data_IF_183606336207
#
_entry.id   IF_183606336207
#
_cell.length_a   1.000
_cell.length_b   1.000
_cell.length_c   1.000
_cell.angle_alpha   90.00
_cell.angle_beta   90.00
_cell.angle_gamma   90.00
#
_symmetry.space_group_name_H-M   'P 1'
#
loop_
_entity.id
_entity.type
_entity.pdbx_description
1 polymer ?
#
# COMPACT_ATOMS: atom_id res chain seq x y z
N UNK A 1 -13.33 4.49 -6.76
CA UNK A 1 -14.56 5.40 -5.92
C UNK A 1 -14.00 6.38 -5.48
N UNK A 2 -12.55 5.72 -4.74
CA UNK A 2 -12.51 7.51 -3.42
C UNK A 2 -11.50 8.14 -4.24
N UNK A 3 -10.78 7.97 -5.40
CA UNK A 3 -9.95 8.65 -6.10
C UNK A 3 -10.91 9.98 -6.64
N UNK A 4 -12.40 9.32 -7.04
CA UNK A 4 -13.52 10.67 -7.32
C UNK A 4 -13.46 11.66 -6.86
N UNK A 5 -14.11 10.82 -5.81
CA UNK A 5 -14.74 11.57 -4.45
C UNK A 5 -14.07 12.65 -4.27
N UNK A 6 -12.32 12.15 -3.77
CA UNK A 6 -11.63 13.36 -3.36
C UNK A 6 -10.99 14.56 -4.18
N UNK A 7 -11.19 14.34 -5.55
CA UNK A 7 -10.91 14.98 -6.78
C UNK A 7 -12.16 15.52 -7.32
N UNK A 8 -13.19 15.46 -6.49
CA UNK A 8 -14.55 16.56 -6.98
C UNK A 8 -14.83 17.78 -5.94
N UNK A 9 -14.52 17.08 -4.65
CA UNK A 9 -14.34 17.78 -3.58
C UNK A 9 -12.82 18.91 -3.77
N UNK A 10 -11.84 18.60 -3.90
CA UNK A 10 -10.60 19.65 -4.45
C UNK A 10 -11.34 20.47 -5.42
N UNK A 11 -11.98 20.43 -6.67
CA UNK A 11 -12.38 20.85 -7.54
C UNK A 11 -13.18 22.17 -7.55
N UNK A 12 -14.34 21.37 -6.21
CA UNK A 12 -15.36 22.77 -5.27
C UNK A 12 -14.74 23.67 -4.61
N UNK A 13 -13.59 22.81 -3.87
CA UNK A 13 -13.10 23.83 -3.06
C UNK A 13 -11.91 25.24 -3.85
N UNK A 14 -11.93 24.94 -4.98
CA UNK A 14 -10.97 25.64 -5.94
C UNK A 14 -11.82 26.53 -6.31
N UNK A 15 -13.01 25.98 -6.78
CA UNK A 15 -13.92 27.32 -7.10
C UNK A 15 -14.47 28.32 -6.03
N UNK A 16 -14.55 27.41 -5.11
CA UNK A 16 -15.43 28.73 -3.78
C UNK A 16 -14.15 29.59 -3.48
N UNK A 17 -13.08 29.00 -3.42
CA UNK A 17 -11.75 29.99 -3.38
C UNK A 17 -12.10 30.99 -3.94
N UNK A 18 -12.10 30.89 -5.52
CA UNK A 18 -12.09 31.66 -6.43
C UNK A 18 -13.18 32.53 -6.42
N UNK A 19 -14.47 32.31 -5.99
CA UNK A 19 -15.71 32.98 -5.85
C UNK A 19 -15.55 33.73 -4.98
N UNK A 20 -14.78 33.75 -3.70
CA UNK A 20 -14.29 34.42 -2.65
C UNK A 20 -13.52 35.26 -3.23
N UNK A 21 -12.60 35.14 -3.54
CA UNK A 21 -11.28 36.21 -3.96
C UNK A 21 -12.00 37.25 -5.19
N UNK A 22 -12.85 36.50 -6.28
CA UNK A 22 -13.72 37.18 -6.89
C UNK A 22 -14.51 38.66 -6.22
N UNK A 23 -15.36 38.30 -5.31
CA UNK A 23 -16.23 38.86 -4.46
C UNK A 23 -15.43 39.98 -3.60
N UNK A 24 -14.84 39.38 -2.67
CA UNK A 24 -13.65 40.49 -2.11
C UNK A 24 -13.30 42.02 -3.16
N UNK A 25 -12.24 41.76 -4.57
CA UNK A 25 -12.05 42.35 -5.16
C UNK A 25 -12.82 43.22 -5.64
N UNK A 26 -14.55 43.35 -6.40
CA UNK A 26 -15.47 43.73 -6.25
C UNK A 26 -15.73 44.61 -5.43
N UNK A 27 -16.07 44.38 -3.76
CA UNK A 27 -16.13 45.35 -2.96
C UNK A 27 -15.45 46.14 -2.89
N UNK A 28 -13.83 45.78 -2.51
CA UNK A 28 -12.58 46.66 -2.94
C UNK A 28 -12.85 47.93 -3.89
N UNK A 29 -13.63 47.47 -5.04
CA UNK A 29 -13.66 48.47 -6.54
C UNK A 29 -14.73 49.59 -6.08
N UNK A 30 -16.10 49.28 -5.23
CA UNK A 30 -17.11 49.76 -4.75
C UNK A 30 -16.97 50.48 -3.57
N UNK A 31 -16.00 50.37 -2.90
CA UNK A 31 -15.48 51.02 -1.24
C UNK A 31 -14.44 52.30 -2.13
N UNK A 32 -13.89 51.88 -3.01
CA UNK A 32 -13.29 53.00 -3.84
C UNK A 32 -14.06 54.32 -4.06
N UNK A 33 -14.84 53.37 -4.95
CA UNK A 33 -16.35 54.49 -6.16
C UNK A 33 -16.76 55.11 -4.85
N UNK A 34 -16.91 54.65 -3.69
CA UNK A 34 -17.74 55.31 -2.55
C UNK A 34 -17.23 56.27 -1.90
N UNK A 35 -16.13 56.50 -1.38
CA UNK A 35 -15.00 57.26 -1.28
C UNK A 35 -14.52 58.64 -2.35
N UNK A 36 -14.49 58.23 -3.30
CA UNK A 36 -14.45 59.32 -4.18
C UNK A 36 -15.92 59.78 -4.89
N UNK A 37 -16.98 59.56 -4.58
CA UNK A 37 -18.37 59.81 -4.84
C UNK A 37 -18.37 60.87 -3.05
N UNK A 38 -17.98 60.54 -2.16
CA UNK A 38 -18.32 61.23 -1.02
C UNK A 38 -17.47 62.92 -0.54
N UNK A 39 -16.43 62.54 -1.76
CA UNK A 39 -15.20 63.94 -1.83
C UNK A 39 -15.76 64.41 -2.94
N UNK A 40 -16.37 64.28 -4.25
CA UNK A 40 -16.96 65.08 -4.86
C UNK A 40 -18.44 65.45 -4.22
N UNK A 41 -19.11 65.49 -3.14
CA UNK A 41 -19.92 65.86 -2.87
C UNK A 41 -20.04 66.82 -2.46
N UNK A 42 -18.53 66.60 -0.76
CA UNK A 42 -17.94 67.82 -0.56
C UNK A 42 -17.84 68.57 -1.19
N UNK A 43 -16.87 68.64 -2.26
CA UNK A 43 -16.41 69.62 -3.26
C UNK A 43 -17.60 70.48 -3.52
N UNK A 44 -18.47 69.94 -4.26
CA UNK A 44 -19.90 70.40 -4.60
C UNK A 44 -20.93 71.28 -3.57
N UNK A 45 -20.88 71.38 -2.42
CA UNK A 45 -21.18 71.62 -1.35
C UNK A 45 -20.26 72.87 -1.04
N UNK A 46 -19.02 72.67 -0.79
CA UNK A 46 -18.18 74.37 -0.99
C UNK A 46 -18.32 75.19 -2.18
N UNK A 47 -18.51 74.73 -3.20
CA UNK A 47 -19.00 75.33 -4.86
C UNK A 47 -20.36 76.04 -4.51
N UNK A 48 -20.99 75.33 -4.09
CA UNK A 48 -22.86 76.07 -3.88
C UNK A 48 -22.77 77.20 -2.63
N UNK A 49 -21.98 76.44 -1.34
CA UNK A 49 -21.92 77.90 -0.96
C UNK A 49 -20.91 78.74 -0.44
N UNK A 50 -20.36 79.41 -1.71
CA UNK A 50 -19.48 80.53 -2.71
C UNK A 50 -19.87 80.87 -3.43
N UNK A 51 -21.02 80.69 -4.42
CA UNK A 51 -20.98 80.79 -5.69
C UNK A 51 -23.07 81.56 -5.87
N UNK A 52 -23.17 83.06 -6.50
CA UNK A 52 -24.82 83.09 -6.38
C UNK A 52 -25.63 81.94 -7.63
N UNK A 53 -25.21 81.11 -8.56
CA UNK A 53 -25.57 80.28 -9.70
C UNK A 53 -26.29 78.97 -9.01
N UNK A 54 -26.98 79.08 -7.63
CA UNK A 54 -27.56 78.26 -6.80
C UNK A 54 -27.95 76.41 -7.33
N UNK A 55 -28.42 76.93 -8.27
CA UNK A 55 -29.57 76.30 -8.72
C UNK A 55 -29.05 74.75 -9.31
N UNK A 56 -28.12 74.89 -10.31
CA UNK A 56 -27.57 73.78 -11.07
C UNK A 56 -26.22 73.14 -10.12
N UNK A 57 -25.91 73.59 -9.35
CA UNK A 57 -24.77 73.13 -8.42
C UNK A 57 -26.00 72.34 -7.21
N UNK A 58 -26.96 72.91 -6.99
CA UNK A 58 -27.63 71.99 -5.86
C UNK A 58 -28.33 70.56 -6.66
N UNK A 59 -29.06 71.00 -8.08
CA UNK A 59 -29.32 69.39 -8.42
C UNK A 59 -28.08 68.70 -8.75
N UNK A 60 -26.55 68.98 -9.29
CA UNK A 60 -25.68 68.21 -9.27
C UNK A 60 -25.76 67.02 -7.37
N UNK A 61 -25.37 68.29 -6.67
CA UNK A 61 -25.43 67.76 -5.58
C UNK A 61 -26.28 66.92 -4.72
N UNK A 62 -27.51 66.88 -4.88
CA UNK A 62 -28.54 66.06 -4.84
C UNK A 62 -28.68 64.99 -5.77
N UNK A 63 -28.03 64.90 -6.77
CA UNK A 63 -28.00 63.52 -8.04
C UNK A 63 -26.54 62.55 -7.42
N UNK A 64 -25.47 63.38 -6.82
CA UNK A 64 -24.79 62.77 -6.22
C UNK A 64 -24.71 62.01 -5.10
N UNK A 65 -25.94 63.01 -3.79
CA UNK A 65 -26.46 62.05 -2.64
C UNK A 65 -26.82 60.85 -3.29
N UNK A 66 -27.83 60.65 -4.05
CA UNK A 66 -28.50 59.59 -4.42
C UNK A 66 -27.67 58.65 -5.11
N UNK A 67 -26.99 58.93 -5.79
CA UNK A 67 -25.64 57.43 -6.61
C UNK A 67 -24.60 57.11 -4.97
N UNK A 68 -24.52 57.98 -3.81
CA UNK A 68 -23.98 57.54 -2.65
C UNK A 68 -24.69 56.36 -2.26
N UNK A 69 -26.03 57.31 -1.69
CA UNK A 69 -26.75 56.46 -0.81
C UNK A 69 -26.63 54.59 -1.63
N UNK A 70 -26.97 54.67 -3.08
CA UNK A 70 -27.42 53.94 -3.97
C UNK A 70 -25.98 52.72 -4.37
N UNK A 71 -24.94 53.42 -4.11
CA UNK A 71 -23.57 52.82 -3.92
C UNK A 71 -23.52 51.79 -2.53
N UNK A 72 -23.76 52.93 -1.35
CA UNK A 72 -23.50 52.47 0.07
C UNK A 72 -24.36 51.14 0.39
N UNK A 73 -25.55 51.28 -0.38
CA UNK A 73 -26.51 49.89 -0.24
C UNK A 73 -26.26 48.86 -1.09
N UNK A 74 -25.75 48.87 -2.09
CA UNK A 74 -24.96 48.02 -3.06
C UNK A 74 -23.61 47.39 -2.27
N UNK A 75 -22.96 48.24 -1.75
CA UNK A 75 -21.99 47.86 -0.77
C UNK A 75 -22.13 46.71 0.56
N UNK A 76 -23.71 47.37 1.44
CA UNK A 76 -24.05 46.87 2.21
C UNK A 76 -24.56 45.04 2.11
N UNK A 77 -25.11 44.67 0.62
CA UNK A 77 -25.60 43.73 0.16
C UNK A 77 -24.40 43.16 -0.33
N UNK A 78 -23.76 43.28 -0.74
CA UNK A 78 -22.40 42.17 -1.20
C UNK A 78 -21.25 41.92 -0.20
N UNK A 79 -21.41 42.73 1.06
CA UNK A 79 -20.92 42.79 2.18
C UNK A 79 -21.42 41.63 2.86
N UNK A 80 -22.85 41.80 3.20
CA UNK A 80 -23.91 40.53 3.87
C UNK A 80 -23.72 39.09 2.99
N UNK A 81 -23.18 39.41 1.62
CA UNK A 81 -22.97 38.10 0.39
C UNK A 81 -21.71 37.19 0.94
N UNK A 82 -20.65 38.16 0.80
CA UNK A 82 -19.17 38.10 1.18
C UNK A 82 -19.19 36.99 2.36
N UNK A 83 -19.95 38.22 3.36
CA UNK A 83 -19.86 37.22 5.30
C UNK A 83 -20.63 36.02 4.73
N UNK A 84 -21.39 35.76 4.49
CA UNK A 84 -22.20 34.10 4.01
C UNK A 84 -21.43 33.50 3.54
N UNK A 85 -20.91 33.49 2.24
CA UNK A 85 -19.88 32.77 1.40
C UNK A 85 -18.71 32.19 2.04
N UNK A 86 -17.74 33.28 3.61
CA UNK A 86 -17.40 32.88 4.28
C UNK A 86 -17.94 31.49 5.34
N UNK A 87 -18.69 32.12 5.78
CA UNK A 87 -19.32 31.05 6.74
C UNK A 87 -19.58 29.68 6.16
N UNK A 88 -20.09 29.91 4.85
CA UNK A 88 -20.14 28.24 4.11
C UNK A 88 -18.70 27.52 3.80
N UNK A 89 -17.68 28.50 3.32
CA UNK A 89 -16.27 27.83 3.07
C UNK A 89 -15.63 27.54 4.21
N UNK A 90 -15.94 28.40 5.64
CA UNK A 90 -15.61 27.43 7.08
C UNK A 90 -15.74 26.43 7.29
N UNK A 91 -17.40 26.45 7.06
CA UNK A 91 -17.70 25.00 6.96
C UNK A 91 -18.07 23.46 6.67
N UNK A 92 -17.68 23.71 5.02
CA UNK A 92 -17.16 23.26 4.04
C UNK A 92 -15.84 22.51 4.34
N UNK A 93 -14.86 23.08 5.15
CA UNK A 93 -13.37 23.09 5.76
C UNK A 93 -13.73 22.55 7.00
N UNK A 94 -14.16 22.52 7.76
CA UNK A 94 -14.10 21.48 8.85
C UNK A 94 -15.07 19.98 8.40
N UNK A 95 -15.62 20.00 7.48
CA UNK A 95 -16.32 18.58 7.11
C UNK A 95 -15.58 17.89 6.48
N UNK A 96 -14.40 18.56 5.37
CA UNK A 96 -13.47 18.08 4.59
C UNK A 96 -12.65 17.44 6.39
N UNK A 97 -12.13 18.20 7.11
CA UNK A 97 -11.31 17.88 8.19
C UNK A 97 -11.84 16.33 8.69
N UNK A 98 -13.08 16.49 9.25
CA UNK A 98 -13.08 15.70 10.14
C UNK A 98 -13.78 14.45 9.02
N UNK A 99 -14.06 14.62 7.87
CA UNK A 99 -13.86 13.04 6.16
C UNK A 99 -12.44 12.44 6.56
N UNK A 100 -11.50 13.37 6.06
CA UNK A 100 -10.16 12.77 6.54
C UNK A 100 -9.92 12.17 7.91
N UNK A 101 -10.36 12.44 8.86
CA UNK A 101 -10.13 12.09 9.78
C UNK A 101 -10.55 10.67 10.09
N UNK A 102 -11.85 10.52 9.98
CA UNK A 102 -12.35 9.80 9.72
C UNK A 102 -12.28 8.65 8.36
N UNK A 103 -11.67 8.73 7.48
CA UNK A 103 -10.60 8.22 6.65
C UNK A 103 -9.46 7.15 7.22
N UNK A 104 -8.60 8.51 7.58
CA UNK A 104 -7.58 7.93 7.83
C UNK A 104 -7.83 7.12 9.51
N UNK A 105 -9.13 6.68 10.34
CA UNK A 105 -9.55 5.82 11.41
C UNK A 105 -9.55 4.35 10.81
N UNK A 106 -10.56 5.00 9.32
CA UNK A 106 -11.35 3.57 8.42
C UNK A 106 -9.83 2.44 8.73
N UNK A 107 -8.71 3.27 7.44
CA UNK A 107 -7.69 2.97 7.07
C UNK A 107 -7.05 1.84 8.23
N UNK A 108 -6.35 2.93 9.29
CA UNK A 108 -5.83 1.92 10.66
C UNK A 108 -6.88 1.28 11.35
N UNK A 109 -7.95 0.76 11.06
CA UNK A 109 -8.45 -0.55 11.65
C UNK A 109 -8.16 -1.45 10.71
N UNK A 110 -8.30 -1.40 9.52
CA UNK A 110 -8.34 -2.13 7.98
C UNK A 110 -6.90 -2.93 8.23
N UNK A 111 -5.76 -1.72 8.38
CA UNK A 111 -4.55 -2.21 8.37
C UNK A 111 -3.91 -3.12 9.90
N UNK A 112 -4.75 -2.82 10.73
CA UNK A 112 -4.66 -3.95 12.06
C UNK A 112 -5.12 -5.65 11.84
N UNK A 113 -6.46 -5.58 11.24
CA UNK A 113 -7.00 -6.59 11.19
C UNK A 113 -5.97 -7.38 9.74
N UNK A 114 -5.39 -6.72 8.91
CA UNK A 114 -4.61 -7.39 8.10
C UNK A 114 -3.12 -8.05 8.74
N UNK A 115 -2.84 -7.19 9.29
CA UNK A 115 -1.88 -7.60 9.92
C UNK A 115 -2.29 -8.53 11.43
N UNK A 116 -3.08 -9.10 11.71
CA UNK A 116 -3.30 -10.15 12.79
C UNK A 116 -3.90 -10.89 12.02
N UNK A 117 -4.71 -11.32 10.85
CA UNK A 117 -5.06 -12.20 10.23
C UNK A 117 -3.95 -13.00 9.57
N UNK A 118 -4.38 -14.25 9.82
CA UNK A 118 -3.13 -15.37 9.14
C UNK A 118 -4.07 -16.25 7.94
N UNK A 119 -3.21 -15.44 6.45
CA UNK A 119 -4.27 -16.30 5.72
C UNK A 119 -4.01 -17.57 5.13
N UNK A 120 -4.52 -18.65 5.63
CA UNK A 120 -4.44 -19.46 5.06
C UNK A 120 -3.90 -19.89 3.46
N UNK A 121 -3.30 -20.05 2.82
CA UNK A 121 -3.09 -19.84 1.18
C UNK A 121 -2.53 -21.13 0.62
N UNK A 122 -3.71 -21.72 -0.39
CA UNK A 122 -3.53 -22.48 -1.17
C UNK A 122 -2.50 -21.67 -2.02
N UNK A 123 -1.14 -22.83 -2.25
CA UNK A 123 0.23 -22.40 -3.16
C UNK A 123 0.16 -23.99 -3.93
N UNK A 124 0.52 -23.54 -5.04
CA UNK A 124 1.18 -24.65 -6.14
C UNK A 124 2.18 -24.23 -7.22
N UNK A 125 2.69 -24.86 -7.25
CA UNK A 125 4.59 -24.72 -7.69
C UNK A 125 4.16 -24.13 -9.35
N UNK A 126 5.13 -23.22 -9.74
CA UNK A 126 5.70 -22.98 -10.67
C UNK A 126 6.27 -23.45 -12.03
N UNK A 127 6.05 -24.64 -12.68
CA UNK A 127 6.81 -25.30 -13.62
C UNK A 127 7.45 -24.37 -14.72
N UNK A 128 7.35 -23.12 -14.89
CA UNK A 128 8.04 -22.28 -15.95
C UNK A 128 9.22 -22.02 -15.10
N UNK A 129 9.40 -22.00 -13.42
CA UNK A 129 10.54 -21.52 -12.87
C UNK A 129 11.52 -22.57 -12.78
N UNK A 130 10.37 -23.89 -12.57
CA UNK A 130 11.24 -25.30 -12.03
C UNK A 130 12.84 -25.36 -13.16
N UNK A 131 13.59 -26.30 -12.26
CA UNK A 131 14.59 -26.73 -13.03
C UNK A 131 13.99 -28.04 -14.20
N UNK A 132 14.29 -28.23 -15.02
CA UNK A 132 14.10 -29.35 -15.80
C UNK A 132 13.95 -30.49 -15.60
N UNK A 133 14.51 -31.02 -14.16
CA UNK A 133 14.53 -32.86 -13.65
C UNK A 133 13.55 -32.59 -12.75
N UNK A 134 12.36 -31.52 -12.44
CA UNK A 134 11.71 -31.51 -11.76
C UNK A 134 10.20 -31.82 -12.37
N UNK A 135 9.41 -32.72 -12.21
CA UNK A 135 8.15 -33.36 -12.62
C UNK A 135 7.19 -32.84 -11.51
N UNK A 136 5.59 -32.66 -12.30
CA UNK A 136 4.91 -32.07 -11.09
C UNK A 136 3.39 -32.93 -11.57
N UNK A 137 2.13 -33.28 -10.18
CA UNK A 137 1.08 -33.93 -9.95
C UNK A 137 0.21 -33.15 -9.59
N UNK A 138 -0.84 -33.64 -9.54
CA UNK A 138 -1.88 -33.26 -9.08
C UNK A 138 -1.68 -31.75 -9.03
N UNK A 139 -2.46 -31.13 -9.91
CA UNK A 139 -2.70 -29.44 -10.20
C UNK A 139 -1.40 -28.90 -9.98
N UNK A 140 0.38 -29.31 -9.71
CA UNK A 140 1.42 -28.67 -9.41
C UNK A 140 1.32 -28.30 -7.82
N UNK A 141 0.38 -29.22 -7.00
CA UNK A 141 0.55 -29.12 -5.72
C UNK A 141 1.86 -30.05 -5.22
N UNK A 142 2.05 -31.70 -5.88
CA UNK A 142 3.07 -32.41 -5.86
C UNK A 142 4.29 -31.99 -6.96
N UNK A 143 6.06 -32.45 -6.45
CA UNK A 143 6.95 -32.10 -7.32
C UNK A 143 7.69 -33.46 -6.72
N UNK A 144 8.40 -33.84 -7.87
CA UNK A 144 9.18 -35.06 -7.82
C UNK A 144 10.89 -34.65 -8.88
N UNK A 145 11.66 -35.44 -8.33
CA UNK A 145 12.79 -35.38 -9.72
C UNK A 145 12.51 -36.67 -10.67
N UNK A 146 13.49 -36.32 -11.86
CA UNK A 146 13.04 -37.43 -12.60
C UNK A 146 14.66 -37.62 -13.39
N UNK A 147 14.56 -37.95 -13.83
CA UNK A 147 16.51 -38.74 -14.54
C UNK A 147 15.93 -38.74 -15.85
N UNK A 148 14.57 -38.99 -16.66
CA UNK A 148 14.12 -38.54 -17.95
C UNK A 148 13.62 -37.34 -18.50
N UNK A 149 14.73 -36.22 -18.34
CA UNK A 149 14.21 -34.48 -18.47
C UNK A 149 13.35 -34.59 -19.83
N UNK A 150 11.77 -34.05 -19.25
CA UNK A 150 11.10 -34.23 -20.35
C UNK A 150 11.85 -32.59 -21.78
N UNK A 151 11.00 -32.14 -22.47
CA UNK A 151 10.97 -30.88 -23.37
C UNK A 151 10.72 -30.14 -22.71
N UNK A 152 12.16 -29.16 -22.87
CA UNK A 152 11.47 -27.85 -22.05
C UNK A 152 12.57 -26.55 -22.61
N UNK A 153 11.23 -25.60 -21.94
CA UNK A 153 12.10 -24.29 -22.63
C UNK A 153 12.70 -23.08 -21.51
N UNK A 154 13.32 -23.05 -22.26
CA UNK A 154 14.47 -22.54 -21.22
C UNK A 154 13.94 -20.89 -21.40
N UNK A 155 14.41 -19.91 -19.70
CA UNK A 155 13.68 -18.64 -19.38
C UNK A 155 14.66 -17.78 -18.48
N UNK A 156 14.47 -16.51 -18.25
CA UNK A 156 15.30 -16.20 -17.13
C UNK A 156 14.81 -16.13 -15.44
N UNK A 157 13.48 -16.91 -15.99
CA UNK A 157 13.29 -16.90 -14.60
C UNK A 157 13.11 -18.36 -14.37
N UNK A 158 13.90 -19.65 -14.83
CA UNK A 158 14.41 -20.79 -14.73
C UNK A 158 15.34 -21.32 -13.68
N UNK A 159 15.27 -22.08 -12.67
CA UNK A 159 16.91 -22.60 -11.98
C UNK A 159 17.03 -23.94 -13.40
N UNK A 160 18.62 -23.14 -13.26
CA UNK A 160 19.62 -24.22 -14.36
C UNK A 160 20.59 -25.41 -13.38
N UNK A 161 20.84 -25.19 -12.09
CA UNK A 161 21.93 -25.80 -11.65
C UNK A 161 21.51 -26.49 -10.86
N UNK A 162 20.52 -25.65 -9.44
CA UNK A 162 19.91 -25.71 -8.38
C UNK A 162 18.97 -26.46 -8.96
N UNK A 163 18.16 -27.72 -7.93
CA UNK A 163 16.64 -28.50 -8.47
C UNK A 163 16.03 -27.76 -7.58
N UNK A 164 15.43 -26.43 -8.04
CA UNK A 164 14.89 -25.50 -7.50
C UNK A 164 13.41 -25.05 -8.34
N UNK A 165 12.61 -24.51 -7.57
CA UNK A 165 11.20 -24.14 -8.11
C UNK A 165 10.85 -23.54 -7.15
N UNK A 166 9.60 -22.24 -7.88
CA UNK A 166 9.26 -21.28 -6.59
C UNK A 166 7.45 -21.86 -6.74
N UNK A 167 6.74 -21.14 -6.06
CA UNK A 167 5.57 -20.86 -5.78
C UNK A 167 4.66 -20.12 -7.28
N UNK A 168 3.83 -20.46 -7.73
CA UNK A 168 2.95 -20.15 -8.52
C UNK A 168 2.59 -18.19 -8.04
N UNK A 169 2.69 -17.80 -7.01
CA UNK A 169 2.27 -16.84 -6.01
C UNK A 169 3.21 -16.06 -5.26
N UNK A 170 3.49 -14.90 -5.40
CA UNK A 170 4.62 -14.21 -4.41
C UNK A 170 3.58 -13.18 -4.05
N UNK A 171 3.92 -12.87 -2.38
CA UNK A 171 3.20 -12.20 -1.78
C UNK A 171 4.14 -10.46 -1.56
N UNK A 172 3.21 -9.75 -1.17
CA UNK A 172 3.56 -8.14 -0.83
C UNK A 172 3.39 -7.46 0.22
N UNK A 173 2.22 -8.14 0.92
CA UNK A 173 1.75 -7.67 2.14
C UNK A 173 0.82 -8.69 2.92
N UNK A 174 1.05 -8.89 4.35
CA UNK A 174 -0.04 -9.35 4.81
C UNK A 174 0.80 -10.81 5.68
N UNK A 175 0.28 -11.91 6.38
CA UNK A 175 0.54 -13.15 7.11
C UNK A 175 0.08 -14.08 6.33
N UNK A 176 0.88 -15.09 5.75
CA UNK A 176 0.49 -16.06 4.77
C UNK A 176 0.89 -17.51 5.18
N UNK A 177 0.64 -18.16 5.64
CA UNK A 177 0.33 -19.85 5.79
C UNK A 177 0.42 -20.89 5.21
N UNK A 178 1.04 -22.08 4.95
CA UNK A 178 0.90 -23.02 4.44
C UNK A 178 1.71 -24.03 5.02
N UNK A 179 1.52 -25.68 4.69
CA UNK A 179 2.10 -26.59 4.87
C UNK A 179 2.38 -27.88 4.08
N UNK A 180 3.83 -28.22 4.08
CA UNK A 180 4.27 -29.00 3.34
C UNK A 180 4.83 -30.10 3.61
N UNK A 181 4.52 -31.41 3.19
CA UNK A 181 4.46 -32.84 3.33
C UNK A 181 6.12 -32.91 2.90
N UNK A 182 7.36 -33.45 4.00
CA UNK A 182 8.43 -33.69 3.40
C UNK A 182 9.08 -35.12 3.90
N UNK A 183 7.72 -36.23 3.62
CA UNK A 183 7.68 -37.22 4.43
C UNK A 183 8.88 -38.21 3.81
N UNK A 184 9.59 -38.91 4.19
CA UNK A 184 10.77 -40.09 3.58
C UNK A 184 11.62 -39.14 2.87
N UNK A 185 11.95 -37.73 2.78
CA UNK A 185 12.82 -36.70 2.38
C UNK A 185 14.49 -36.98 3.02
N UNK A 186 15.41 -37.32 2.37
CA UNK A 186 16.71 -37.11 3.37
C UNK A 186 17.24 -35.76 2.83
N UNK A 187 16.90 -34.86 1.87
CA UNK A 187 17.83 -33.88 1.61
C UNK A 187 16.65 -32.62 1.14
N UNK A 188 16.68 -31.63 1.56
CA UNK A 188 15.66 -30.44 1.32
C UNK A 188 16.38 -29.06 1.30
N UNK A 189 16.24 -28.27 0.50
CA UNK A 189 15.93 -26.52 0.88
C UNK A 189 14.65 -25.85 0.89
N UNK A 190 13.54 -25.61 2.06
CA UNK A 190 12.37 -25.25 1.85
C UNK A 190 12.18 -23.91 2.43
N UNK A 191 11.59 -22.86 1.80
CA UNK A 191 11.31 -21.76 2.54
C UNK A 191 10.91 -20.57 1.48
N UNK A 192 11.21 -19.65 1.53
CA UNK A 192 10.87 -18.35 0.88
C UNK A 192 12.03 -17.69 0.15
N UNK A 193 12.15 -17.08 -1.05
CA UNK A 193 12.42 -16.36 -1.47
C UNK A 193 12.22 -15.50 -2.43
N UNK A 194 13.24 -13.95 -2.49
CA UNK A 194 12.84 -12.65 -3.17
C UNK A 194 12.76 -12.86 -3.89
N UNK A 195 11.42 -12.29 -5.03
CA UNK A 195 11.43 -12.69 -6.66
C UNK A 195 12.76 -11.93 -7.44
N UNK A 196 13.93 -10.79 -6.83
CA UNK A 196 15.00 -10.51 -7.92
C UNK A 196 16.18 -11.19 -7.34
N UNK A 197 16.10 -12.44 -6.31
CA UNK A 197 17.07 -13.37 -6.23
C UNK A 197 17.72 -14.03 -7.24
N UNK A 198 18.85 -14.28 -7.42
CA UNK A 198 19.22 -15.26 -8.59
C UNK A 198 19.12 -16.55 -8.88
N UNK A 199 18.84 -17.08 -10.23
CA UNK A 199 18.10 -18.09 -10.12
C UNK A 199 19.13 -19.01 -10.96
N UNK A 200 20.57 -18.39 -11.77
CA UNK A 200 20.88 -18.82 -12.91
C UNK A 200 22.23 -18.99 -11.82
N UNK A 201 23.11 -20.37 -12.42
CA UNK A 201 24.82 -20.66 -11.89
C UNK A 201 24.18 -21.55 -10.40
N UNK A 202 25.20 -21.52 -9.79
CA UNK A 202 25.78 -21.61 -8.28
C UNK A 202 24.96 -20.60 -7.33
N UNK A 203 24.05 -20.94 -6.39
CA UNK A 203 23.31 -20.22 -5.63
C UNK A 203 23.95 -20.11 -4.32
N UNK A 204 24.02 -19.23 -3.19
CA UNK A 204 23.62 -18.93 -2.02
C UNK A 204 22.44 -18.67 -1.00
N UNK A 205 21.56 -20.06 -0.50
CA UNK A 205 20.90 -19.49 0.31
C UNK A 205 20.58 -18.94 1.60
N UNK A 206 20.63 -17.75 1.39
CA UNK A 206 21.42 -17.23 2.91
C UNK A 206 20.67 -16.01 2.83
N UNK A 207 19.91 -15.52 3.63
CA UNK A 207 19.22 -13.61 3.62
C UNK A 207 19.65 -12.82 2.61
N UNK A 208 21.00 -12.54 2.61
CA UNK A 208 21.92 -11.39 2.34
C UNK A 208 21.60 -11.69 0.51
N UNK A 209 21.50 -13.04 0.16
CA UNK A 209 20.86 -13.01 -1.36
C UNK A 209 19.34 -13.36 -1.85
N UNK A 210 18.41 -13.22 -0.59
CA UNK A 210 17.03 -12.86 -0.96
C UNK A 210 16.42 -14.39 -0.76
N UNK A 211 17.06 -15.16 -0.02
CA UNK A 211 16.94 -16.73 0.73
C UNK A 211 16.41 -16.84 2.21
N UNK A 212 15.04 -17.41 2.68
CA UNK A 212 15.12 -17.19 3.90
C UNK A 212 14.54 -19.04 3.97
N UNK A 213 15.67 -19.97 3.84
CA UNK A 213 15.38 -21.50 4.01
C UNK A 213 15.56 -22.02 5.48
N UNK A 214 14.89 -23.10 5.41
CA UNK A 214 15.75 -24.50 6.23
C UNK A 214 16.25 -25.24 5.44
N UNK A 215 17.12 -26.08 5.88
CA UNK A 215 17.69 -27.26 4.91
C UNK A 215 17.73 -29.03 5.97
N UNK A 216 17.13 -29.43 5.67
CA UNK A 216 17.86 -30.62 6.18
C UNK A 216 18.41 -31.43 5.13
N UNK A 217 19.68 -32.38 5.80
CA UNK A 217 21.29 -32.29 5.04
C UNK A 217 21.05 -33.94 5.11
N UNK A 218 21.98 -34.28 4.32
CA UNK A 218 22.63 -36.01 4.50
C UNK A 218 22.59 -36.48 6.00
N UNK A 219 23.33 -35.45 6.88
CA UNK A 219 23.52 -36.15 7.70
C UNK A 219 22.39 -36.39 9.32
N UNK A 220 21.19 -36.02 8.49
CA UNK A 220 20.23 -35.57 9.48
C UNK A 220 19.89 -34.67 10.11
N UNK A 221 20.49 -33.50 9.76
CA UNK A 221 20.66 -32.37 10.65
C UNK A 221 19.23 -31.27 9.66
N UNK A 222 18.93 -30.88 10.60
CA UNK A 222 17.76 -29.97 10.69
C UNK A 222 18.42 -28.64 10.54
N UNK A 223 18.82 -27.24 9.58
CA UNK A 223 19.22 -26.40 10.08
C UNK A 223 18.91 -25.04 9.04
N UNK A 224 18.52 -23.92 9.80
CA UNK A 224 18.36 -22.33 9.22
C UNK A 224 19.93 -22.40 8.42
N UNK A 225 19.64 -21.52 7.68
CA UNK A 225 20.58 -20.99 6.75
C UNK A 225 20.66 -19.21 7.05
N UNK A 226 20.88 -19.23 8.18
CA UNK A 226 20.68 -17.13 8.15
C UNK A 226 22.35 -17.12 7.89
N UNK A 227 22.64 -16.25 8.44
CA UNK A 227 24.44 -15.72 8.80
C UNK A 227 25.37 -16.19 8.84
N UNK A 228 24.70 -16.91 10.00
CA UNK A 228 25.46 -18.46 9.85
C UNK A 228 24.97 -19.49 10.07
N UNK A 229 24.60 -20.70 10.11
CA UNK A 229 24.30 -21.77 10.38
C UNK A 229 23.46 -22.07 11.53
N UNK A 230 22.53 -22.61 11.41
CA UNK A 230 21.89 -22.59 13.04
C UNK A 230 21.48 -24.53 12.97
N UNK A 231 21.91 -24.97 13.78
CA UNK A 231 21.54 -26.46 13.93
C UNK A 231 20.36 -26.67 14.71
N UNK A 232 19.31 -27.20 14.38
CA UNK A 232 17.78 -26.90 14.87
C UNK A 232 17.13 -28.13 15.65
N UNK A 233 17.48 -28.13 17.15
CA UNK A 233 17.14 -29.20 18.03
C UNK A 233 16.05 -29.56 17.68
N UNK A 234 15.35 -30.24 17.57
CA UNK A 234 14.28 -30.99 17.43
C UNK A 234 14.40 -32.95 18.03
N UNK A 235 13.26 -33.15 18.29
CA UNK A 235 13.80 -35.13 19.17
C UNK A 235 13.29 -35.70 17.80
N UNK A 236 12.75 -35.25 16.93
CA UNK A 236 12.66 -36.15 15.79
C UNK A 236 12.80 -35.22 14.18
N UNK A 237 12.56 -35.89 13.07
CA UNK A 237 12.77 -34.24 12.33
C UNK A 237 11.08 -34.68 11.84
N UNK A 238 10.53 -33.30 11.79
CA UNK A 238 9.28 -33.06 11.06
C UNK A 238 8.86 -33.86 9.57
N UNK A 239 8.05 -34.22 9.99
CA UNK A 239 7.18 -34.91 8.17
C UNK A 239 6.54 -34.16 7.93
N UNK A 240 6.17 -32.60 8.55
CA UNK A 240 4.90 -31.50 7.95
C UNK A 240 5.74 -30.26 8.17
N UNK A 241 6.00 -29.82 7.54
CA UNK A 241 6.60 -27.75 8.13
C UNK A 241 5.56 -27.21 6.75
N UNK A 242 5.07 -26.53 8.97
CA UNK A 242 4.68 -25.43 8.57
C UNK A 242 5.03 -23.96 8.08
N UNK A 243 4.97 -23.06 7.31
CA UNK A 243 5.53 -22.07 6.79
C UNK A 243 4.89 -20.99 6.94
N UNK A 244 5.40 -19.82 7.85
CA UNK A 244 4.35 -18.36 7.90
C UNK A 244 5.31 -17.63 7.42
N UNK A 245 5.00 -16.69 6.08
CA UNK A 245 5.32 -15.32 6.01
C UNK A 245 5.18 -14.25 6.75
N UNK A 246 5.29 -13.38 7.45
CA UNK A 246 4.56 -11.82 8.35
C UNK A 246 5.65 -11.10 7.18
N UNK A 247 4.87 -10.76 5.87
CA UNK A 247 5.67 -9.60 5.00
C UNK A 247 5.76 -8.19 5.98
N UNK A 248 4.96 -7.60 6.49
CA UNK A 248 5.08 -6.51 6.93
C UNK A 248 6.02 -6.46 8.28
N UNK A 249 6.10 -7.25 9.42
CA UNK A 249 7.01 -7.47 9.90
C UNK A 249 8.55 -7.32 9.50
N UNK A 250 8.79 -7.95 8.47
CA UNK A 250 10.37 -8.51 8.00
C UNK A 250 10.42 -9.81 8.51
N UNK A 251 9.22 -10.85 8.58
CA UNK A 251 9.51 -12.03 9.26
C UNK A 251 8.94 -13.72 8.60
N UNK A 252 10.14 -14.56 8.22
CA UNK A 252 9.63 -15.72 7.58
C UNK A 252 10.18 -17.11 8.85
N UNK A 253 8.68 -17.81 9.26
CA UNK A 253 9.03 -18.49 10.94
C UNK A 253 8.57 -20.02 9.29
N UNK A 254 8.96 -21.11 10.71
CA UNK A 254 9.16 -22.29 10.18
C UNK A 254 8.17 -22.75 11.46
N UNK A 255 8.10 -23.94 10.83
CA UNK A 255 7.30 -24.69 12.45
C UNK A 255 6.95 -26.43 11.76
N UNK A 256 6.95 -27.22 13.08
CA UNK A 256 6.45 -28.37 12.82
C UNK A 256 4.99 -28.52 13.32
N UNK A 257 4.23 -28.58 12.05
CA UNK A 257 3.53 -28.61 11.88
C UNK A 257 1.63 -29.80 12.63
N UNK A 258 2.59 -31.02 12.51
CA UNK A 258 2.64 -32.13 13.00
C UNK A 258 2.62 -31.89 14.96
N UNK A 259 3.76 -31.29 15.24
CA UNK A 259 3.77 -31.22 16.93
C UNK A 259 3.35 -30.08 17.38
N UNK A 260 3.07 -29.13 16.28
CA UNK A 260 2.59 -27.74 16.40
C UNK A 260 3.43 -26.55 17.41
N UNK A 261 5.04 -27.01 17.09
CA UNK A 261 5.85 -26.44 17.52
C UNK A 261 6.97 -25.70 16.77
N UNK A 262 7.36 -24.24 17.15
CA UNK A 262 8.25 -23.71 16.46
C UNK A 262 9.64 -23.76 16.18
N UNK A 263 10.05 -24.12 15.22
CA UNK A 263 11.44 -24.62 14.71
C UNK A 263 12.27 -23.40 14.45
N UNK A 264 11.82 -22.09 14.12
CA UNK A 264 13.01 -20.97 13.46
C UNK A 264 12.46 -19.56 12.80
N UNK A 265 12.95 -18.86 13.21
CA UNK A 265 12.36 -17.52 12.54
C UNK A 265 13.41 -16.46 11.72
N UNK A 266 13.45 -16.21 11.00
CA UNK A 266 14.31 -15.17 10.34
C UNK A 266 13.47 -13.56 10.66
N UNK A 267 14.06 -12.95 11.86
CA UNK A 267 13.45 -11.72 11.62
C UNK A 267 13.91 -10.58 11.33
N UNK A 268 13.32 -9.22 11.31
CA UNK A 268 13.92 -8.08 11.06
C UNK A 268 14.32 -7.83 9.63
N UNK A 269 13.87 -8.83 8.85
CA UNK A 269 13.97 -8.78 7.21
C UNK A 269 13.63 -7.36 6.42
N UNK A 270 14.21 -6.95 5.84
CA UNK A 270 13.57 -5.88 5.07
C UNK A 270 13.55 -6.32 3.43
N UNK A 271 12.11 -6.68 3.52
CA UNK A 271 11.32 -7.75 2.24
C UNK A 271 11.25 -5.73 0.92
N UNK A 272 11.39 -6.13 -0.13
CA UNK A 272 11.52 -4.54 -1.27
C UNK A 272 10.39 -5.23 -2.40
N UNK A 273 10.81 -6.58 -2.91
CA UNK A 273 9.50 -7.41 -3.64
C UNK A 273 8.77 -8.31 -3.06
N UNK A 274 8.44 -8.90 -4.30
CA UNK A 274 7.63 -10.10 -3.71
C UNK A 274 8.14 -11.04 -3.47
N UNK A 275 8.07 -11.93 -2.22
CA UNK A 275 8.28 -12.92 -1.97
C UNK A 275 7.11 -14.10 -2.02
N UNK A 276 8.43 -15.28 -2.55
CA UNK A 276 8.01 -16.56 -3.31
C UNK A 276 8.48 -17.65 -2.05
N UNK A 277 7.01 -18.60 -2.30
CA UNK A 277 7.26 -19.99 -2.03
C UNK A 277 8.86 -20.46 -2.57
N UNK A 278 9.92 -21.21 -1.48
CA UNK A 278 10.76 -22.04 -2.53
C UNK A 278 11.00 -23.43 -2.11
N UNK A 279 11.17 -24.45 -3.17
CA UNK A 279 11.68 -25.50 -2.87
C UNK A 279 13.14 -26.09 -3.60
N UNK A 280 13.82 -26.29 -3.13
CA UNK A 280 15.18 -26.86 -3.75
C UNK A 280 15.27 -28.61 -2.87
N UNK A 281 14.84 -29.56 -4.68
CA UNK A 281 15.92 -30.50 -3.90
C UNK A 281 17.45 -30.90 -4.08
N UNK A 282 18.30 -31.35 -3.04
CA UNK A 282 19.20 -32.23 -3.29
C UNK A 282 19.43 -33.02 -4.35
N UNK A 283 20.52 -32.69 -5.13
CA UNK A 283 20.71 -33.35 -6.50
C UNK A 283 21.16 -35.24 -5.96
N UNK A 284 21.60 -35.30 -4.51
CA UNK A 284 21.56 -36.62 -3.90
C UNK A 284 20.14 -37.43 -3.29
N UNK A 285 18.92 -36.47 -3.78
CA UNK A 285 17.73 -37.26 -3.30
C UNK A 285 17.30 -37.37 -4.32
N UNK A 286 17.56 -37.02 -5.90
CA UNK A 286 16.66 -37.95 -7.46
C UNK A 286 16.51 -39.31 -7.34
N UNK A 287 17.60 -39.84 -6.47
CA UNK A 287 16.84 -41.82 -6.67
C UNK A 287 15.35 -41.78 -5.59
N UNK A 288 14.57 -40.74 -5.01
CA UNK A 288 13.88 -41.13 -3.55
C UNK A 288 12.72 -40.50 -4.29
N UNK A 289 11.80 -41.27 -5.38
CA UNK A 289 10.80 -41.04 -6.15
C UNK A 289 9.36 -40.48 -5.21
N UNK A 290 9.18 -40.51 -4.01
CA UNK A 290 8.53 -39.94 -3.21
C UNK A 290 8.27 -37.99 -3.75
N UNK A 291 7.29 -37.67 -3.61
CA UNK A 291 6.87 -36.35 -4.00
C UNK A 291 7.29 -35.37 -2.47
N UNK A 292 7.41 -34.01 -2.74
CA UNK A 292 7.27 -32.97 -1.99
C UNK A 292 5.92 -32.51 -2.24
N UNK A 293 4.77 -32.78 -1.34
CA UNK A 293 3.59 -32.30 -1.51
C UNK A 293 3.04 -31.00 -0.36
N UNK A 294 2.75 -30.45 -1.33
CA UNK A 294 1.72 -29.33 -0.61
C UNK A 294 0.35 -29.43 -0.23
N UNK A 295 0.11 -29.61 1.24
CA UNK A 295 -1.23 -30.05 1.91
C UNK A 295 -2.05 -28.54 1.65
N UNK A 296 -3.01 -29.65 1.63
CA UNK A 296 -4.81 -28.19 1.99
C UNK A 296 -4.24 -27.62 3.31
N UNK A 297 -4.71 -26.45 3.52
CA UNK A 297 -4.58 -25.38 4.37
C UNK A 297 -5.07 -25.95 5.45
N UNK A 298 -3.86 -25.95 6.91
CA UNK A 298 -4.38 -26.83 7.79
C UNK A 298 -4.97 -25.31 8.99
N UNK A 299 -5.24 -25.75 10.37
CA UNK A 299 -4.98 -24.47 11.22
C UNK A 299 -4.44 -23.82 11.60
N UNK A 300 -4.13 -22.25 11.93
CA UNK A 300 -3.22 -21.65 12.24
C UNK A 300 -3.50 -21.25 13.68
N UNK A 301 -4.63 -21.66 14.50
CA UNK A 301 -5.50 -21.51 15.74
C UNK A 301 -4.20 -21.25 17.00
N UNK A 302 -2.82 -22.03 16.59
CA UNK A 302 -2.05 -22.76 17.58
C UNK A 302 -0.78 -21.73 17.37
N UNK A 303 -0.86 -20.37 16.00
CA UNK A 303 0.44 -19.91 15.92
C UNK A 303 0.00 -18.15 16.49
N UNK A 304 0.85 -18.33 17.42
CA UNK A 304 0.97 -17.07 18.14
C UNK A 304 1.81 -15.40 17.28
#
# INVERSE_FOLDING_TARGET
MQHLTQAILLHLFSDLEKQLRAQDKENRKLEIANRDLKQQTVELETCCNANTHCEDVQRQLQQSQEDADRLHQQLQEKDAALRKLQRDFEQQQREKERLQEDYNNVVAKLTNVEDRTIYNTKITWDPNTAHPRLVFFNDNTEVSTTNDVPPFQDNPGRFDVVLGVLGSNGFSRGRHYWEVSVADKRCYHIGMVSESAKRKGSLSFRPAKGFWTIVLNKQNELKAIDRTSVTLQVERLPITLGILLDYNKGQVSFYDSGARSHLYSFSGQEFTDRIFPFLNYCVEDVENPQPIVLLPPGSTDWIN
#
